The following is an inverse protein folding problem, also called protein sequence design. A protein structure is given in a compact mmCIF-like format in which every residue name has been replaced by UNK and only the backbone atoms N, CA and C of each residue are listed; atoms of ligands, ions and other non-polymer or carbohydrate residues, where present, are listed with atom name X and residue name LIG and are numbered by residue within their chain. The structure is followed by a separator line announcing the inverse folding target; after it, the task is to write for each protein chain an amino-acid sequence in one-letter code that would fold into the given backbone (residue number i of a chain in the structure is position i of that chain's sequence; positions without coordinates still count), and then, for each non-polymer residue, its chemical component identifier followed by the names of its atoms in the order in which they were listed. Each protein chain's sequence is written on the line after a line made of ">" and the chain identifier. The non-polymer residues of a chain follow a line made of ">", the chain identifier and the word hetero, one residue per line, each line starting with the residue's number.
data_IF_796700505452
#
_entry.id   IF_796700505452
#
_cell.length_a   1.000
_cell.length_b   1.000
_cell.length_c   1.000
_cell.angle_alpha   90.00
_cell.angle_beta   90.00
_cell.angle_gamma   90.00
#
_symmetry.space_group_name_H-M   'P 1'
#
loop_
_entity.id
_entity.type
_entity.pdbx_description
1 polymer ?
#
# COMPACT_ATOMS: atom_id res chain seq x y z
N UNK A 1 14.25 -12.84 66.03
CA UNK A 1 13.94 -11.74 65.84
C UNK A 1 14.78 -11.41 64.75
N UNK A 2 16.56 -10.90 65.06
CA UNK A 2 17.70 -10.10 63.73
C UNK A 2 17.54 -11.57 63.37
N UNK A 3 18.07 -12.69 63.20
CA UNK A 3 18.08 -13.68 61.99
C UNK A 3 17.26 -14.19 61.12
N UNK A 4 15.59 -14.54 61.38
CA UNK A 4 14.68 -14.07 60.71
C UNK A 4 14.51 -12.73 59.51
N UNK A 5 14.89 -11.56 60.35
CA UNK A 5 14.75 -10.67 59.53
C UNK A 5 15.92 -10.64 57.72
N UNK A 6 16.81 -11.53 58.69
CA UNK A 6 18.32 -11.78 57.83
C UNK A 6 17.58 -12.41 56.59
N UNK A 7 16.68 -13.54 56.87
CA UNK A 7 16.73 -14.51 55.87
C UNK A 7 15.23 -14.10 55.06
N UNK A 8 14.82 -12.89 54.81
CA UNK A 8 13.50 -12.97 54.49
C UNK A 8 14.07 -11.40 53.33
N UNK A 9 14.98 -11.07 53.91
CA UNK A 9 16.40 -10.28 53.10
C UNK A 9 16.61 -10.68 52.10
N UNK A 10 17.14 -12.06 52.54
CA UNK A 10 17.87 -13.15 51.56
C UNK A 10 17.13 -13.26 50.66
N UNK A 11 15.88 -13.76 50.99
CA UNK A 11 14.99 -14.34 50.03
C UNK A 11 14.00 -13.36 48.90
N UNK A 12 14.44 -12.42 49.37
CA UNK A 12 13.41 -11.08 48.82
C UNK A 12 14.52 -10.79 47.83
N UNK A 13 15.75 -10.60 47.96
CA UNK A 13 17.07 -9.88 47.09
C UNK A 13 17.11 -11.28 45.88
N UNK A 14 17.33 -12.57 46.22
CA UNK A 14 16.98 -13.65 45.07
C UNK A 14 15.87 -13.37 44.48
N UNK A 15 14.64 -13.42 45.00
CA UNK A 15 13.71 -12.86 44.25
C UNK A 15 13.75 -11.69 43.07
N UNK A 16 14.30 -10.96 43.68
CA UNK A 16 13.98 -9.55 43.07
C UNK A 16 15.43 -9.43 41.85
N UNK A 17 16.79 -10.28 42.16
CA UNK A 17 17.19 -10.84 41.03
C UNK A 17 17.26 -11.55 40.26
N UNK A 18 16.04 -12.74 40.61
CA UNK A 18 15.16 -13.51 39.34
C UNK A 18 14.35 -12.43 38.20
N UNK A 19 13.91 -11.93 39.19
CA UNK A 19 12.77 -10.71 38.46
C UNK A 19 13.59 -9.74 37.31
N UNK A 20 14.74 -9.47 37.77
CA UNK A 20 15.77 -8.66 36.91
C UNK A 20 15.95 -9.28 35.67
N UNK A 21 16.78 -10.50 35.52
CA UNK A 21 17.34 -11.69 34.51
C UNK A 21 16.20 -12.26 33.68
N UNK A 22 14.74 -11.63 34.39
CA UNK A 22 13.75 -12.38 33.13
C UNK A 22 13.80 -10.85 32.34
N UNK A 23 13.29 -9.58 32.95
CA UNK A 23 13.19 -8.29 32.54
C UNK A 23 14.42 -7.84 31.46
N UNK A 24 15.35 -8.17 31.65
CA UNK A 24 16.66 -7.93 30.51
C UNK A 24 16.34 -9.05 29.63
N UNK A 25 16.22 -10.49 29.76
CA UNK A 25 15.90 -10.99 28.81
C UNK A 25 14.29 -10.97 27.37
N UNK A 26 13.16 -10.59 28.05
CA UNK A 26 12.47 -9.57 27.67
C UNK A 26 12.83 -8.81 26.88
N UNK A 27 13.59 -7.60 27.58
CA UNK A 27 14.13 -6.62 26.77
C UNK A 27 15.14 -7.00 25.62
N UNK A 28 15.91 -7.81 25.37
CA UNK A 28 16.30 -8.31 24.30
C UNK A 28 15.54 -8.93 23.77
N UNK A 29 14.58 -9.61 23.96
CA UNK A 29 13.73 -9.98 22.89
C UNK A 29 12.93 -9.12 22.64
N UNK A 30 12.71 -8.03 22.89
CA UNK A 30 11.86 -7.00 22.38
C UNK A 30 12.90 -6.15 21.33
N UNK A 31 13.83 -5.99 21.80
CA UNK A 31 15.28 -5.52 20.99
C UNK A 31 15.25 -6.04 19.68
N UNK A 32 15.23 -7.90 19.81
CA UNK A 32 15.24 -8.50 18.59
C UNK A 32 13.90 -7.90 17.77
N UNK A 33 12.90 -8.34 17.94
CA UNK A 33 11.11 -8.04 17.06
C UNK A 33 11.21 -6.77 16.83
N UNK A 34 11.91 -5.63 17.77
CA UNK A 34 11.90 -4.33 16.97
C UNK A 34 12.92 -4.16 15.30
N UNK A 35 13.87 -4.66 16.13
CA UNK A 35 14.90 -4.88 14.70
C UNK A 35 14.21 -5.24 13.30
N UNK A 36 14.12 -6.68 13.67
CA UNK A 36 13.18 -7.44 12.73
C UNK A 36 12.13 -6.84 12.12
N UNK A 37 10.99 -5.68 12.86
CA UNK A 37 9.90 -4.98 12.34
C UNK A 37 10.39 -4.00 11.24
N UNK A 38 11.49 -3.39 11.83
CA UNK A 38 12.30 -2.19 11.04
C UNK A 38 12.77 -2.75 9.52
N UNK A 39 13.61 -4.47 9.43
CA UNK A 39 14.17 -4.55 8.30
C UNK A 39 12.51 -5.08 7.37
N UNK A 40 11.36 -5.40 7.88
CA UNK A 40 10.48 -5.42 7.05
C UNK A 40 9.84 -4.56 7.11
N UNK A 41 10.08 -3.79 7.52
CA UNK A 41 9.55 -1.98 7.26
C UNK A 41 10.37 -1.33 6.21
N UNK A 42 11.43 -1.30 6.12
CA UNK A 42 12.30 -1.20 4.76
C UNK A 42 12.51 -1.73 3.96
N UNK A 43 12.05 -3.16 3.86
CA UNK A 43 11.82 -3.87 2.49
C UNK A 43 10.69 -3.58 1.70
N UNK A 44 9.74 -3.45 2.81
CA UNK A 44 8.16 -2.70 1.96
C UNK A 44 8.47 -0.83 1.34
N UNK A 45 9.45 -0.68 1.76
CA UNK A 45 8.98 1.05 1.44
C UNK A 45 10.05 0.88 -0.05
N UNK A 46 10.76 -0.34 0.13
CA UNK A 46 11.54 -0.22 -1.32
C UNK A 46 10.65 -0.74 -2.26
N UNK A 47 9.87 -1.32 -2.06
CA UNK A 47 9.01 -2.62 -3.17
C UNK A 47 7.74 -1.28 -3.36
N UNK A 48 7.54 -0.32 -2.82
CA UNK A 48 6.32 0.66 -2.78
C UNK A 48 7.35 1.47 -3.83
N UNK A 49 8.36 2.24 -3.49
CA UNK A 49 9.29 2.81 -4.30
C UNK A 49 9.78 2.16 -5.52
N UNK A 50 9.57 1.35 -5.68
CA UNK A 50 9.79 0.82 -7.25
C UNK A 50 8.58 0.44 -7.88
N UNK A 51 7.35 -0.25 -7.23
CA UNK A 51 6.47 -0.20 -7.78
C UNK A 51 5.53 1.44 -8.55
N UNK A 52 5.93 2.55 -7.50
CA UNK A 52 5.44 3.67 -7.92
C UNK A 52 6.59 4.15 -9.06
N UNK A 53 7.64 3.70 -9.08
CA UNK A 53 8.56 4.24 -10.69
C UNK A 53 7.98 3.26 -11.88
N UNK A 54 7.57 2.19 -11.20
CA UNK A 54 7.21 1.67 -12.69
C UNK A 54 5.39 2.01 -12.93
N UNK A 55 4.70 2.49 -12.07
CA UNK A 55 3.17 3.18 -12.32
C UNK A 55 3.78 4.52 -13.53
N UNK A 56 5.20 5.22 -12.58
CA UNK A 56 5.22 6.14 -13.06
C UNK A 56 6.12 6.20 -14.56
N UNK A 57 6.83 5.11 -15.07
CA UNK A 57 6.85 4.50 -16.50
C UNK A 57 5.78 4.07 -17.29
N UNK A 58 5.34 3.62 -16.32
CA UNK A 58 3.69 3.28 -17.94
C UNK A 58 3.11 4.78 -18.31
N UNK A 59 2.74 4.99 -16.98
CA UNK A 59 2.14 6.62 -17.22
C UNK A 59 3.01 7.47 -18.08
N UNK A 60 4.23 7.61 -18.19
CA UNK A 60 4.99 8.40 -19.16
C UNK A 60 4.86 7.56 -20.71
N UNK A 61 5.25 6.60 -20.89
CA UNK A 61 4.64 5.31 -21.78
C UNK A 61 3.67 5.21 -22.60
N UNK A 62 2.32 5.91 -22.13
CA UNK A 62 0.81 5.30 -22.36
C UNK A 62 0.56 6.84 -23.08
N UNK A 63 1.01 6.93 -24.37
CA UNK A 63 0.81 7.66 -25.38
C UNK A 63 -0.63 7.43 -25.26
N UNK A 64 -1.84 8.24 -25.06
CA UNK A 64 -3.24 7.78 -25.31
C UNK A 64 -3.20 7.69 -26.76
N UNK A 65 -4.19 6.61 -27.08
CA UNK A 65 -3.92 5.47 -28.49
C UNK A 65 -4.75 6.88 -29.20
N UNK A 66 -4.43 7.40 -30.65
CA UNK A 66 -5.05 8.18 -30.86
C UNK A 66 -6.94 7.83 -31.39
N UNK A 67 -6.85 6.36 -31.51
CA UNK A 67 -7.89 6.55 -31.86
C UNK A 67 -8.84 6.57 -30.23
N UNK A 68 -8.72 6.23 -29.67
CA UNK A 68 -9.71 6.59 -28.45
C UNK A 68 -9.74 8.21 -27.92
N UNK A 69 -8.58 8.92 -28.10
CA UNK A 69 -8.47 10.23 -28.30
C UNK A 69 -9.40 11.07 -29.24
N UNK A 70 -9.36 10.12 -30.14
CA UNK A 70 -10.29 10.95 -31.30
C UNK A 70 -12.16 10.89 -30.55
N UNK A 71 -12.28 9.47 -30.53
CA UNK A 71 -13.10 8.98 -30.09
C UNK A 71 -14.21 9.77 -28.50
N UNK A 72 -13.26 9.72 -27.74
CA UNK A 72 -13.49 10.57 -26.43
C UNK A 72 -14.27 11.47 -27.26
N UNK A 73 -12.94 12.95 -27.50
CA UNK A 73 -13.57 14.20 -27.96
C UNK A 73 -14.94 14.51 -29.18
N UNK A 74 -15.03 13.05 -30.07
CA UNK A 74 -16.68 12.80 -30.63
C UNK A 74 -17.46 12.66 -29.62
N UNK A 75 -17.78 11.95 -28.92
CA UNK A 75 -18.49 12.07 -27.85
C UNK A 75 -18.23 12.51 -27.12
N UNK A 76 -17.65 13.39 -26.43
CA UNK A 76 -17.90 14.69 -25.82
C UNK A 76 -18.78 15.80 -26.68
N UNK A 77 -18.15 16.11 -27.69
CA UNK A 77 -19.33 16.57 -28.80
C UNK A 77 -20.71 16.41 -28.90
N UNK A 78 -20.62 15.02 -28.69
CA UNK A 78 -21.95 14.37 -28.73
C UNK A 78 -22.61 13.57 -29.79
N UNK A 79 -21.31 13.02 -30.47
CA UNK A 79 -21.38 12.21 -31.88
C UNK A 79 -22.04 10.69 -31.23
N UNK A 80 -23.21 9.93 -32.07
CA UNK A 80 -23.85 9.28 -31.23
C UNK A 80 -22.66 7.99 -31.79
N UNK A 81 -23.53 6.90 -31.02
CA UNK A 81 -22.66 5.36 -31.21
C UNK A 81 -22.26 4.79 -32.65
N UNK A 82 -23.12 5.15 -33.56
CA UNK A 82 -22.72 4.55 -34.97
C UNK A 82 -21.97 5.52 -35.34
N UNK A 83 -21.78 6.80 -35.28
CA UNK A 83 -20.76 7.84 -35.87
C UNK A 83 -19.20 7.21 -35.39
N UNK A 84 -19.06 7.25 -34.37
CA UNK A 84 -18.33 6.70 -33.03
C UNK A 84 -17.63 5.68 -33.62
N UNK A 85 -18.25 4.65 -34.10
CA UNK A 85 -17.94 3.18 -34.27
C UNK A 85 -17.21 3.38 -36.06
N UNK A 86 -17.73 4.22 -36.40
CA UNK A 86 -17.28 4.21 -37.97
C UNK A 86 -16.14 5.53 -38.32
N UNK A 87 -16.22 6.43 -37.63
CA UNK A 87 -15.29 7.55 -37.76
C UNK A 87 -13.72 7.15 -37.19
N UNK A 88 -14.35 6.17 -35.50
CA UNK A 88 -12.53 5.83 -34.76
C UNK A 88 -13.22 4.43 -35.19
N UNK A 89 -13.30 3.74 -36.03
CA UNK A 89 -12.96 2.39 -36.37
C UNK A 89 -12.90 1.19 -35.07
N UNK A 90 -13.74 1.63 -33.94
CA UNK A 90 -13.40 0.87 -32.99
C UNK A 90 -14.55 0.12 -32.81
N UNK A 91 -14.32 -0.65 -31.96
CA UNK A 91 -15.76 -2.21 -32.04
C UNK A 91 -16.95 -1.38 -31.44
N UNK A 92 -18.34 -1.95 -31.77
CA UNK A 92 -19.52 -1.50 -30.67
C UNK A 92 -19.49 -1.38 -29.18
N UNK A 93 -18.66 -2.49 -28.92
CA UNK A 93 -18.37 -2.88 -27.77
C UNK A 93 -17.48 -1.49 -26.95
N UNK A 94 -16.27 -1.45 -27.37
CA UNK A 94 -15.61 -0.38 -27.15
C UNK A 94 -16.42 0.94 -26.63
N UNK A 95 -17.25 1.53 -28.45
CA UNK A 95 -17.72 2.88 -28.73
C UNK A 95 -18.79 3.08 -27.15
N UNK A 96 -19.56 1.55 -27.06
CA UNK A 96 -20.78 2.01 -25.71
C UNK A 96 -19.71 1.89 -24.48
N UNK A 97 -18.54 1.49 -24.23
CA UNK A 97 -17.78 1.73 -22.65
C UNK A 97 -17.45 2.85 -22.76
N UNK A 98 -17.02 3.84 -23.96
CA UNK A 98 -16.42 5.17 -23.77
C UNK A 98 -18.02 6.10 -23.54
N UNK A 99 -18.85 5.88 -24.44
CA UNK A 99 -20.42 6.83 -24.11
C UNK A 99 -20.62 6.54 -22.36
N UNK A 100 -20.32 5.08 -22.03
CA UNK A 100 -20.88 4.78 -20.46
C UNK A 100 -19.94 5.68 -19.79
N UNK A 101 -18.70 5.52 -19.80
CA UNK A 101 -17.75 6.13 -18.98
C UNK A 101 -18.26 7.53 -19.34
N UNK A 102 -18.44 8.29 -20.05
CA UNK A 102 -18.32 9.92 -20.79
C UNK A 102 -19.56 10.20 -19.81
N UNK A 103 -20.81 9.24 -19.84
CA UNK A 103 -22.06 9.77 -18.82
C UNK A 103 -21.53 9.72 -17.05
N UNK A 104 -20.77 8.76 -16.63
CA UNK A 104 -20.49 8.64 -15.19
C UNK A 104 -19.49 10.06 -15.11
N UNK A 105 -18.86 10.69 -15.61
CA UNK A 105 -17.72 11.25 -15.57
C UNK A 105 -18.45 12.77 -15.58
N UNK A 106 -19.90 12.83 -16.59
CA UNK A 106 -20.60 14.09 -16.38
C UNK A 106 -21.81 14.46 -14.72
N UNK A 107 -21.58 13.06 -14.67
CA UNK A 107 -22.76 13.04 -13.31
C UNK A 107 -22.16 13.34 -11.77
N UNK A 108 -20.85 13.00 -11.77
CA UNK A 108 -19.88 13.17 -10.80
C UNK A 108 -19.23 15.20 -11.05
#
# INVERSE_FOLDING_TARGET
>A
MQGESLKQIKQKLDSTQLLHSKSEQHKEYLQQLISQLQTNQQQQLDVITELSNKILMLEQNHEPNPLYTRAKKMIELGAELEEVIQECEISRAEAELLIAMQKQTKTA
#
